data_IF_097965909459
#
_entry.id   IF_097965909459
#
_cell.length_a   1.000
_cell.length_b   1.000
_cell.length_c   1.000
_cell.angle_alpha   90.00
_cell.angle_beta   90.00
_cell.angle_gamma   90.00
#
_symmetry.space_group_name_H-M   'P 1'
#
loop_
_entity.id
_entity.type
_entity.pdbx_description
1 polymer ?
#
# COMPACT_ATOMS: atom_id res chain seq x y z
N UNK A 1 -20.09 -18.30 1.87
CA UNK A 1 -19.57 -17.52 0.48
C UNK A 1 -18.28 -17.43 0.50
N UNK A 2 -17.12 -17.67 -0.27
CA UNK A 2 -16.36 -16.72 -0.46
C UNK A 2 -16.07 -15.99 -1.44
N UNK A 3 -16.61 -14.40 -1.05
CA UNK A 3 -16.11 -13.80 -2.08
C UNK A 3 -15.54 -13.81 -3.44
N UNK A 4 -15.72 -13.64 -4.56
CA UNK A 4 -15.12 -13.49 -6.09
C UNK A 4 -13.99 -12.76 -5.76
N UNK A 5 -12.85 -13.10 -6.15
CA UNK A 5 -11.69 -11.74 -6.08
C UNK A 5 -11.79 -11.13 -7.37
N UNK A 6 -11.74 -10.16 -7.02
CA UNK A 6 -12.38 -8.79 -8.25
C UNK A 6 -11.36 -8.91 -9.57
N UNK A 7 -11.71 -8.66 -9.97
CA UNK A 7 -11.18 -8.79 -11.58
C UNK A 7 -10.46 -7.56 -11.68
N UNK A 8 -9.11 -7.72 -12.17
CA UNK A 8 -8.00 -6.31 -12.45
C UNK A 8 -8.40 -5.75 -13.00
N UNK A 9 -8.23 -4.47 -13.09
CA UNK A 9 -8.65 -3.04 -14.00
C UNK A 9 -7.55 -2.66 -14.82
N UNK A 10 -6.98 -2.59 -15.82
CA UNK A 10 -6.65 -1.54 -16.02
C UNK A 10 -6.06 0.06 -15.30
N UNK A 11 -5.03 0.05 -14.51
CA UNK A 11 -5.20 1.50 -13.81
C UNK A 11 -5.19 1.07 -11.90
N UNK A 12 -5.65 -0.39 -11.97
CA UNK A 12 -5.77 -1.06 -10.67
C UNK A 12 -4.49 -1.37 -9.96
N UNK A 13 -3.75 -1.35 -11.04
CA UNK A 13 -1.91 -1.63 -10.91
C UNK A 13 -0.60 -1.32 -11.57
N UNK A 14 0.07 -1.36 -11.37
CA UNK A 14 1.29 -0.73 -12.07
C UNK A 14 2.76 -1.61 -12.08
N UNK A 15 3.64 -1.55 -12.74
CA UNK A 15 5.01 -2.17 -11.89
C UNK A 15 6.11 -1.22 -12.21
N UNK A 16 6.99 -1.08 -10.63
CA UNK A 16 7.57 -0.51 -10.85
C UNK A 16 8.86 -0.67 -11.54
N UNK A 17 10.14 0.29 -11.33
CA UNK A 17 11.19 -0.12 -12.16
C UNK A 17 11.76 -1.04 -11.57
N UNK A 18 11.76 -1.93 -10.73
CA UNK A 18 11.89 -2.97 -9.95
C UNK A 18 10.91 -4.54 -10.51
N UNK A 19 10.20 -4.25 -11.64
CA UNK A 19 9.56 -4.81 -12.01
C UNK A 19 8.55 -5.36 -10.93
N UNK A 20 8.32 -4.87 -9.76
CA UNK A 20 7.37 -5.70 -8.97
C UNK A 20 5.81 -4.65 -9.43
N UNK A 21 4.86 -5.80 -9.10
CA UNK A 21 3.70 -5.30 -9.07
C UNK A 21 3.21 -4.17 -8.31
N UNK A 22 2.65 -3.27 -7.88
CA UNK A 22 2.33 -2.19 -6.98
C UNK A 22 0.56 -2.21 -7.23
N UNK A 23 0.11 -1.98 -6.01
CA UNK A 23 -1.58 -2.12 -6.06
C UNK A 23 -1.27 -0.45 -5.50
N UNK A 24 -2.15 0.41 -6.66
CA UNK A 24 -2.57 1.56 -6.70
C UNK A 24 -3.55 1.55 -5.97
N UNK A 25 -4.28 2.95 -5.35
CA UNK A 25 -5.45 3.41 -4.28
C UNK A 25 -6.75 3.05 -4.88
N UNK A 26 -6.44 2.81 -6.17
CA UNK A 26 -7.85 2.39 -7.21
C UNK A 26 -8.43 1.30 -6.71
N UNK A 27 -7.71 0.45 -6.72
CA UNK A 27 -8.02 -1.20 -6.39
C UNK A 27 -8.40 -0.95 -5.13
N UNK A 28 -7.51 -0.69 -4.16
CA UNK A 28 -7.68 -0.34 -2.31
C UNK A 28 -9.65 0.41 -2.56
N UNK A 29 -9.55 0.99 -3.20
CA UNK A 29 -11.22 2.09 -3.14
C UNK A 29 -12.69 0.49 -3.71
N UNK A 30 -11.84 0.83 -4.76
CA UNK A 30 -12.79 -0.76 -5.58
C UNK A 30 -13.01 -2.09 -4.88
N UNK A 31 -11.91 -2.17 -4.08
CA UNK A 31 -11.94 -3.79 -3.17
C UNK A 31 -13.37 -3.05 -2.11
N UNK A 32 -13.53 -1.84 -1.70
CA UNK A 32 -14.55 -1.63 -0.57
C UNK A 32 -14.13 -1.94 0.61
N UNK A 33 -13.07 -2.09 1.11
CA UNK A 33 -12.44 -2.62 2.65
C UNK A 33 -10.98 -2.44 2.87
N UNK A 34 -10.67 -2.06 3.92
CA UNK A 34 -9.03 -1.76 4.39
C UNK A 34 -8.95 -3.60 4.40
N UNK A 35 -7.61 -3.79 4.30
CA UNK A 35 -7.31 -5.34 4.09
C UNK A 35 -5.93 -5.01 5.29
N UNK A 36 -5.79 -4.21 5.99
CA UNK A 36 -5.03 -3.99 7.19
C UNK A 36 -3.82 -4.04 7.08
N UNK A 37 -3.26 -4.35 5.81
CA UNK A 37 -2.02 -4.89 5.47
C UNK A 37 -0.93 -4.13 5.66
N UNK A 38 -1.88 -2.27 5.91
CA UNK A 38 -0.39 -1.67 6.02
C UNK A 38 -0.03 -0.80 4.61
N UNK A 39 -0.28 -0.72 3.61
CA UNK A 39 -0.08 -0.33 1.98
C UNK A 39 0.56 1.03 2.22
N UNK A 40 1.38 0.95 0.59
CA UNK A 40 2.01 2.21 0.92
C UNK A 40 0.86 3.48 0.21
N UNK A 41 -0.40 2.81 -0.78
CA UNK A 41 -1.25 3.45 -1.32
C UNK A 41 -2.48 3.34 -0.46
N UNK A 42 -2.34 3.56 0.56
CA UNK A 42 -3.74 3.05 1.62
C UNK A 42 -5.16 3.95 1.57
N UNK A 43 -5.99 4.32 0.96
CA UNK A 43 -7.08 5.23 0.79
C UNK A 43 -7.53 5.34 2.20
N UNK A 44 -7.30 4.40 2.98
CA UNK A 44 -7.96 4.53 4.43
C UNK A 44 -6.84 5.24 5.69
N UNK A 45 -5.80 5.05 5.28
CA UNK A 45 -4.96 5.69 5.88
C UNK A 45 -4.16 4.92 6.89
N UNK A 46 -4.45 3.42 6.69
CA UNK A 46 -4.17 2.33 7.64
C UNK A 46 -2.83 2.11 7.35
N UNK A 47 -1.61 2.54 8.78
CA UNK A 47 -0.06 2.20 8.38
C UNK A 47 0.16 0.99 9.41
N UNK A 48 -0.09 0.27 9.06
CA UNK A 48 1.04 -1.08 10.48
C UNK A 48 2.00 -0.42 10.75
N UNK A 49 1.88 0.18 12.21
CA UNK A 49 2.62 -0.24 13.27
C UNK A 49 4.13 -0.75 13.05
N UNK A 50 5.14 -0.24 12.34
CA UNK A 50 5.94 -1.43 12.37
C UNK A 50 6.62 -1.48 13.42
N UNK A 51 6.73 -3.01 14.15
CA UNK A 51 6.81 -3.14 15.12
C UNK A 51 8.59 -2.55 15.42
N UNK A 52 8.82 -1.83 16.45
CA UNK A 52 10.76 -1.56 16.45
C UNK A 52 10.89 -2.05 16.58
N UNK A 53 11.46 -2.92 16.09
CA UNK A 53 12.85 -3.52 16.07
C UNK A 53 13.86 -2.35 16.57
N UNK A 54 14.41 -2.16 17.87
CA UNK A 54 15.52 -0.82 17.75
C UNK A 54 16.90 -0.55 17.69
N UNK A 55 16.73 -1.38 16.13
CA UNK A 55 17.94 -0.89 15.30
C UNK A 55 18.28 -0.34 14.27
N UNK A 56 17.68 0.31 13.68
CA UNK A 56 18.09 1.32 12.71
C UNK A 56 17.74 2.50 12.87
N UNK A 57 19.11 3.70 12.76
CA UNK A 57 18.72 5.17 12.64
C UNK A 57 18.06 5.32 11.01
N UNK A 58 17.30 5.89 11.74
CA UNK A 58 16.36 6.82 9.95
C UNK A 58 16.79 7.40 10.05
N UNK A 59 17.81 7.43 8.98
CA UNK A 59 18.28 9.19 8.38
C UNK A 59 17.45 9.26 7.08
N UNK A 60 17.71 10.30 6.82
CA UNK A 60 17.33 11.32 5.41
C UNK A 60 15.35 11.11 5.31
N UNK A 61 14.59 12.13 4.84
CA UNK A 61 14.89 13.49 4.86
C UNK A 61 13.85 14.00 4.55
N UNK A 62 13.46 15.22 5.44
CA UNK A 62 13.64 16.66 4.80
C UNK A 62 12.12 17.47 4.88
N UNK A 63 12.31 18.23 5.78
CA UNK A 63 11.47 19.48 5.50
C UNK A 63 12.02 20.49 5.58
N UNK A 64 12.15 21.18 4.87
CA UNK A 64 12.16 22.84 4.73
C UNK A 64 11.16 23.83 4.86
N UNK A 65 11.64 24.55 5.90
CA UNK A 65 10.86 25.78 6.27
C UNK A 65 11.56 26.22 7.48
#
# INVERSE_FOLDING_TARGET
MRPKPLPLQPGDTYFNEQGLMVFTEQYHLRRGYCCQSGCRHCPYGYQKEAKKDQNTPSKDGGKSG
#
